data_IF_498555192346
#
_entry.id   IF_498555192346
#
_cell.length_a   1.000
_cell.length_b   1.000
_cell.length_c   1.000
_cell.angle_alpha   90.00
_cell.angle_beta   90.00
_cell.angle_gamma   90.00
#
_symmetry.space_group_name_H-M   'P 1'
#
loop_
_entity.id
_entity.type
_entity.pdbx_description
1 polymer ?
#
# COMPACT_ATOMS: atom_id res chain seq x y z
N UNK A 1 81.04 -8.21 2.93
CA UNK A 1 79.91 -8.02 3.90
C UNK A 1 79.26 -6.94 3.73
N UNK A 2 78.11 -6.95 3.60
CA UNK A 2 76.88 -7.54 4.80
C UNK A 2 75.38 -7.88 4.24
N UNK A 3 75.22 -9.23 4.12
CA UNK A 3 73.89 -9.78 3.49
C UNK A 3 73.17 -10.00 4.82
N UNK A 4 72.44 -9.50 5.56
CA UNK A 4 71.25 -9.34 6.78
C UNK A 4 70.35 -8.26 6.58
N UNK A 5 69.71 -8.02 5.86
CA UNK A 5 68.53 -6.85 5.88
C UNK A 5 66.75 -7.15 5.29
N UNK A 6 66.97 -8.44 4.60
CA UNK A 6 65.99 -8.69 3.78
C UNK A 6 64.99 -10.01 4.55
N UNK A 7 65.50 -9.97 5.39
CA UNK A 7 64.17 -11.77 6.23
C UNK A 7 63.44 -11.59 6.86
N UNK A 8 63.42 -10.16 7.44
CA UNK A 8 62.38 -10.14 8.55
C UNK A 8 61.09 -9.53 8.10
N UNK A 9 61.09 -8.74 6.98
CA UNK A 9 59.31 -8.14 6.54
C UNK A 9 58.64 -8.91 6.01
N UNK A 10 59.21 -10.44 5.66
CA UNK A 10 58.30 -11.32 4.83
C UNK A 10 57.15 -12.04 5.56
N UNK A 11 58.02 -12.46 7.11
CA UNK A 11 57.16 -12.88 8.38
C UNK A 11 56.17 -12.06 9.06
N UNK A 12 56.47 -11.02 8.76
CA UNK A 12 55.46 -10.11 9.23
C UNK A 12 54.08 -9.86 9.01
N UNK A 13 54.22 -9.86 7.06
CA UNK A 13 53.41 -9.56 5.90
C UNK A 13 52.41 -10.95 6.49
N UNK A 14 53.12 -11.75 6.07
CA UNK A 14 52.21 -13.52 6.07
C UNK A 14 51.36 -13.63 7.51
N UNK A 15 51.67 -13.21 8.83
CA UNK A 15 51.38 -13.19 10.16
C UNK A 15 50.00 -12.01 9.86
N UNK A 16 49.99 -10.88 9.17
CA UNK A 16 49.00 -9.73 9.40
C UNK A 16 47.95 -10.42 8.38
N UNK A 17 48.83 -11.69 7.45
CA UNK A 17 47.46 -11.74 6.23
C UNK A 17 46.72 -12.98 6.53
N UNK A 18 47.32 -14.00 7.69
CA UNK A 18 46.80 -14.77 8.60
C UNK A 18 45.53 -14.04 9.89
N UNK A 19 45.77 -13.04 9.89
CA UNK A 19 44.81 -12.13 11.32
C UNK A 19 43.76 -11.91 10.53
N UNK A 20 43.70 -11.17 9.21
CA UNK A 20 42.95 -10.78 8.67
C UNK A 20 41.70 -11.86 8.09
N UNK A 21 42.49 -12.96 7.86
CA UNK A 21 41.82 -13.88 6.87
C UNK A 21 41.20 -14.74 8.32
N UNK A 22 41.51 -14.59 9.78
CA UNK A 22 41.02 -15.40 10.82
C UNK A 22 39.84 -14.78 11.01
N UNK A 23 39.91 -13.25 11.24
CA UNK A 23 39.14 -12.03 11.30
C UNK A 23 38.14 -12.37 10.38
N UNK A 24 38.08 -12.35 9.36
CA UNK A 24 37.21 -12.61 8.23
C UNK A 24 36.17 -13.67 8.62
N UNK A 25 36.74 -14.63 8.57
CA UNK A 25 36.17 -16.09 8.77
C UNK A 25 34.87 -15.88 10.26
N UNK A 26 35.80 -15.41 11.37
CA UNK A 26 34.83 -14.95 12.77
C UNK A 26 33.83 -14.30 12.17
N UNK A 27 33.99 -13.26 11.48
CA UNK A 27 32.56 -12.62 11.32
C UNK A 27 31.84 -12.92 10.13
N UNK A 28 32.11 -14.20 9.32
CA UNK A 28 31.42 -14.79 8.27
C UNK A 28 30.27 -15.88 9.61
N UNK A 29 31.13 -16.46 10.25
CA UNK A 29 30.64 -17.30 11.00
C UNK A 29 29.28 -16.53 12.06
N UNK A 30 29.75 -15.69 12.11
CA UNK A 30 28.85 -14.68 13.35
C UNK A 30 27.82 -14.33 12.65
N UNK A 31 27.83 -13.73 10.90
CA UNK A 31 26.15 -13.33 10.46
C UNK A 31 25.59 -14.57 9.82
N UNK A 32 26.53 -15.84 9.85
CA UNK A 32 25.50 -16.93 9.51
C UNK A 32 25.04 -17.40 10.64
N UNK A 33 25.50 -17.42 11.74
CA UNK A 33 25.11 -17.69 13.18
C UNK A 33 23.67 -17.00 13.47
N UNK A 34 23.82 -15.33 13.21
CA UNK A 34 22.97 -14.81 13.66
C UNK A 34 21.90 -14.76 12.76
N UNK A 35 22.20 -15.02 11.22
CA UNK A 35 21.02 -15.39 10.33
C UNK A 35 21.02 -16.80 10.84
N UNK A 36 20.86 -17.89 10.79
CA UNK A 36 20.22 -18.79 11.30
C UNK A 36 19.70 -18.95 12.93
N UNK A 37 19.83 -17.80 13.50
CA UNK A 37 18.56 -17.79 15.09
C UNK A 37 17.29 -16.71 14.28
N UNK A 38 17.89 -16.08 13.32
CA UNK A 38 16.55 -15.29 12.57
C UNK A 38 15.64 -16.34 12.19
N UNK A 39 14.10 -16.67 13.43
CA UNK A 39 13.08 -17.94 12.54
C UNK A 39 12.99 -16.96 11.19
N UNK A 40 12.49 -18.11 10.24
CA UNK A 40 12.14 -17.32 8.76
C UNK A 40 11.15 -16.56 9.08
N UNK A 41 10.95 -15.73 8.59
CA UNK A 41 9.53 -14.92 8.80
C UNK A 41 8.83 -15.91 8.24
N UNK A 42 8.14 -16.63 8.74
CA UNK A 42 6.79 -17.23 7.55
C UNK A 42 6.05 -16.05 7.15
N UNK A 43 6.15 -15.47 5.52
CA UNK A 43 5.08 -15.27 5.05
C UNK A 43 3.68 -15.75 4.83
N UNK A 44 3.30 -15.96 6.10
CA UNK A 44 1.86 -16.15 5.93
C UNK A 44 1.17 -16.09 4.82
N UNK A 45 0.45 -17.04 4.14
CA UNK A 45 -0.28 -16.51 2.60
C UNK A 45 -1.15 -15.77 3.61
N UNK A 46 -1.27 -15.01 4.02
CA UNK A 46 -2.38 -14.09 4.35
C UNK A 46 -3.48 -14.04 3.42
N UNK A 47 -4.61 -14.60 3.65
CA UNK A 47 -5.77 -14.72 3.08
C UNK A 47 -6.52 -13.18 3.19
N UNK A 48 -6.31 -12.71 4.14
CA UNK A 48 -7.08 -11.44 4.59
C UNK A 48 -7.21 -10.54 3.48
N UNK A 49 -8.28 -9.89 3.26
CA UNK A 49 -8.81 -9.00 2.15
C UNK A 49 -9.75 -7.79 2.37
N UNK A 50 -9.74 -7.15 2.16
CA UNK A 50 -11.01 -5.49 2.46
C UNK A 50 -11.23 -5.27 1.21
N UNK A 51 -12.70 -4.89 0.90
CA UNK A 51 -13.84 -4.65 -0.03
C UNK A 51 -14.47 -5.79 -0.85
N UNK A 52 -15.11 -5.82 -1.86
CA UNK A 52 -16.22 -6.39 -2.50
C UNK A 52 -15.57 -7.55 -3.34
N UNK A 53 -16.47 -8.40 -3.48
CA UNK A 53 -15.56 -9.61 -4.02
C UNK A 53 -16.23 -9.79 -5.62
N UNK A 54 -15.46 -10.05 -6.63
CA UNK A 54 -15.99 -10.43 -7.81
C UNK A 54 -17.17 -11.11 -7.81
N UNK A 55 -18.28 -10.49 -8.65
CA UNK A 55 -19.53 -11.41 -8.44
C UNK A 55 -20.41 -11.21 -7.06
N UNK A 56 -20.11 -10.64 -6.31
CA UNK A 56 -20.82 -10.00 -4.70
C UNK A 56 -21.66 -9.01 -5.21
N UNK A 57 -23.00 -8.71 -4.95
CA UNK A 57 -23.76 -7.50 -4.91
C UNK A 57 -23.47 -6.50 -4.11
N UNK A 58 -23.54 -5.65 -4.22
CA UNK A 58 -23.02 -4.19 -3.59
C UNK A 58 -23.92 -4.41 -2.24
N UNK A 59 -25.53 -5.01 -2.21
CA UNK A 59 -25.88 -4.75 -1.37
C UNK A 59 -25.09 -6.07 0.08
N UNK A 60 -25.12 -6.93 -0.70
CA UNK A 60 -24.38 -7.80 0.22
C UNK A 60 -23.29 -7.56 0.50
N UNK A 61 -22.30 -7.19 0.23
CA UNK A 61 -20.99 -6.55 0.41
C UNK A 61 -20.94 -5.26 1.68
N UNK A 62 -22.52 -4.45 1.61
CA UNK A 62 -22.28 -3.42 2.62
C UNK A 62 -22.89 -4.27 3.53
N UNK A 63 -24.11 -5.53 3.82
CA UNK A 63 -24.43 -5.62 4.58
C UNK A 63 -23.06 -6.78 5.40
N UNK A 64 -22.41 -7.04 4.86
CA UNK A 64 -21.00 -8.10 5.72
C UNK A 64 -19.72 -7.01 5.87
N UNK A 65 -19.72 -5.71 5.23
CA UNK A 65 -18.57 -4.70 5.82
C UNK A 65 -19.29 -3.98 7.36
N UNK A 66 -20.84 -3.70 7.32
CA UNK A 66 -21.58 -3.92 8.26
C UNK A 66 -21.54 -4.62 9.73
N UNK A 67 -21.42 -6.13 8.89
CA UNK A 67 -21.05 -7.19 10.49
C UNK A 67 -19.46 -7.36 11.06
N UNK A 68 -18.55 -7.20 9.84
CA UNK A 68 -17.62 -7.11 10.45
C UNK A 68 -17.04 -6.11 11.56
N UNK A 69 -17.65 -5.08 12.26
CA UNK A 69 -18.33 -3.75 13.09
C UNK A 69 -18.61 -4.36 14.51
N UNK A 70 -18.93 -5.49 14.41
CA UNK A 70 -19.78 -6.18 15.73
C UNK A 70 -18.98 -6.51 16.92
N UNK A 71 -17.75 -6.66 16.84
CA UNK A 71 -16.45 -6.37 17.82
C UNK A 71 -17.56 -5.76 18.88
N UNK A 72 -17.36 -5.96 20.40
CA UNK A 72 -17.52 -5.57 21.53
C UNK A 72 -15.73 -5.19 22.10
N UNK A 73 -14.62 -6.01 22.08
CA UNK A 73 -13.65 -5.67 22.77
C UNK A 73 -12.57 -4.37 21.98
N UNK A 74 -11.83 -4.14 22.55
CA UNK A 74 -10.94 -2.29 22.55
C UNK A 74 -9.74 -2.77 21.41
N UNK A 75 -9.77 -4.17 20.96
CA UNK A 75 -8.65 -4.42 20.03
C UNK A 75 -8.39 -3.53 18.72
N UNK A 76 -7.55 -2.99 18.26
CA UNK A 76 -7.98 -1.66 17.20
C UNK A 76 -7.66 -2.69 15.88
N UNK A 77 -8.09 -2.21 14.72
CA UNK A 77 -8.22 -3.04 13.55
C UNK A 77 -7.90 -2.28 12.36
N UNK A 78 -7.69 -2.87 11.04
CA UNK A 78 -7.52 -2.25 10.17
C UNK A 78 -9.13 -2.48 9.23
N UNK A 79 -9.38 -1.09 8.72
CA UNK A 79 -10.44 -1.15 8.18
C UNK A 79 -10.41 -0.15 6.87
N UNK A 80 -11.60 -0.78 5.99
CA UNK A 80 -11.40 -0.02 4.52
C UNK A 80 -12.61 0.55 4.74
N UNK A 81 -12.41 2.19 4.44
CA UNK A 81 -13.61 3.34 3.95
C UNK A 81 -13.67 3.21 2.87
N UNK A 82 -14.90 3.33 2.28
CA UNK A 82 -15.04 3.42 0.95
C UNK A 82 -16.07 4.43 0.81
N UNK A 83 -16.10 5.22 -0.18
CA UNK A 83 -16.53 6.76 -0.04
C UNK A 83 -18.18 6.72 -1.25
N UNK A 84 -19.05 7.83 -0.72
CA UNK A 84 -20.15 7.94 -1.34
C UNK A 84 -19.72 8.67 -2.44
N UNK A 85 -18.87 9.70 -2.82
CA UNK A 85 -18.43 10.54 -4.12
C UNK A 85 -16.67 9.89 -3.95
N UNK A 86 -15.74 10.21 -4.92
CA UNK A 86 -14.70 10.68 -5.26
C UNK A 86 -14.59 12.04 -4.24
N UNK A 87 -13.14 11.62 -3.46
CA UNK A 87 -13.35 12.84 -2.62
C UNK A 87 -11.56 13.40 -3.35
N UNK A 88 -11.38 14.82 -2.79
CA UNK A 88 -10.44 15.43 -2.75
C UNK A 88 -9.18 14.79 -2.10
N UNK A 89 -7.83 14.96 -1.83
CA UNK A 89 -6.56 14.99 -0.91
C UNK A 89 -7.09 15.90 0.35
N UNK A 90 -7.53 17.22 0.37
CA UNK A 90 -7.70 18.22 1.25
C UNK A 90 -8.90 17.34 2.44
N UNK A 91 -10.39 16.69 1.95
CA UNK A 91 -11.07 16.71 2.48
C UNK A 91 -10.51 15.14 3.13
N UNK A 92 -9.83 14.20 2.60
CA UNK A 92 -9.33 12.95 3.90
C UNK A 92 -8.94 13.08 5.09
N UNK A 93 -8.10 14.18 5.20
CA UNK A 93 -8.39 14.20 6.70
C UNK A 93 -9.75 14.18 7.83
N UNK A 94 -10.15 15.02 7.37
CA UNK A 94 -12.14 15.27 7.85
C UNK A 94 -12.51 13.61 8.05
N UNK A 95 -12.53 13.08 6.85
CA UNK A 95 -13.54 12.02 6.36
C UNK A 95 -12.99 10.84 7.35
N UNK A 96 -11.78 11.11 7.99
CA UNK A 96 -10.80 9.86 8.60
C UNK A 96 -11.70 10.42 10.17
N UNK A 97 -12.01 11.43 10.74
CA UNK A 97 -12.42 11.85 11.54
C UNK A 97 -11.82 11.49 12.83
N UNK A 98 -10.23 11.78 12.76
CA UNK A 98 -9.33 11.67 13.87
C UNK A 98 -8.71 10.27 13.72
N UNK A 99 -9.08 9.08 12.67
CA UNK A 99 -8.45 7.71 13.10
C UNK A 99 -6.87 8.00 12.27
N UNK A 100 -5.86 6.87 12.61
CA UNK A 100 -4.79 7.02 11.79
C UNK A 100 -5.27 6.46 10.76
N UNK A 101 -4.83 7.21 9.40
CA UNK A 101 -4.62 6.72 8.10
C UNK A 101 -3.37 5.80 7.69
N UNK A 102 -3.37 5.14 7.46
CA UNK A 102 -2.37 4.40 6.71
C UNK A 102 -2.42 3.88 5.59
N UNK A 103 -3.25 3.96 4.68
CA UNK A 103 -3.14 4.16 2.93
C UNK A 103 -4.51 4.83 2.63
N UNK A 104 -4.30 5.55 1.00
CA UNK A 104 -5.24 6.25 0.62
C UNK A 104 -5.30 5.62 -1.05
N UNK A 105 -6.80 5.20 -0.86
CA UNK A 105 -6.83 4.52 -2.35
C UNK A 105 -6.96 5.58 -3.27
N UNK A 106 -6.73 5.70 -4.42
CA UNK A 106 -6.66 6.12 -5.45
C UNK A 106 -6.92 5.52 -6.91
N UNK A 107 -8.21 6.22 -7.52
CA UNK A 107 -8.96 6.00 -9.02
C UNK A 107 -8.87 7.13 -9.84
N UNK A 108 -8.58 7.23 -11.11
CA UNK A 108 -9.25 8.65 -11.98
C UNK A 108 -10.04 8.05 -12.31
N UNK A 109 -11.56 8.98 -12.36
CA UNK A 109 -12.49 8.57 -12.74
C UNK A 109 -12.32 9.02 -14.19
N UNK A 110 -12.77 8.02 -15.25
CA UNK A 110 -12.62 8.26 -17.00
C UNK A 110 -14.19 7.58 -17.11
N UNK A 111 -14.84 7.77 -17.64
CA UNK A 111 -16.20 7.58 -18.19
C UNK A 111 -15.98 5.96 -19.31
N UNK A 112 -16.22 5.55 -19.28
CA UNK A 112 -16.10 3.95 -19.75
C UNK A 112 -14.79 3.34 -19.67
N UNK A 113 -14.16 4.05 -19.25
CA UNK A 113 -12.10 3.58 -19.84
C UNK A 113 -11.52 2.96 -17.77
N UNK A 114 -11.38 2.28 -17.53
CA UNK A 114 -10.72 1.39 -16.85
C UNK A 114 -9.34 2.16 -16.31
N UNK A 115 -9.38 2.73 -15.55
CA UNK A 115 -8.01 3.22 -14.82
C UNK A 115 -7.26 2.38 -13.68
N UNK A 116 -6.12 1.81 -13.48
CA UNK A 116 -5.63 2.10 -12.76
C UNK A 116 -5.75 2.59 -10.89
N UNK A 117 -6.18 1.25 -10.37
CA UNK A 117 -6.05 1.45 -8.84
C UNK A 117 -4.68 1.80 -8.31
N UNK A 118 -4.43 3.38 -7.30
CA UNK A 118 -3.21 3.41 -6.73
C UNK A 118 -3.56 2.98 -5.35
N UNK A 119 -2.19 2.75 -4.23
CA UNK A 119 -2.90 2.44 -3.11
C UNK A 119 -1.06 2.83 -2.41
N UNK A 120 -1.41 4.29 -2.02
CA UNK A 120 -0.41 4.81 -1.53
C UNK A 120 -0.96 4.84 -0.05
N UNK A 121 1.01 4.61 0.70
CA UNK A 121 1.02 4.08 2.13
C UNK A 121 1.33 5.74 2.53
N UNK A 122 0.83 5.82 3.90
CA UNK A 122 0.71 7.03 4.50
C UNK A 122 1.09 7.06 5.92
N UNK A 123 2.15 7.21 6.03
CA UNK A 123 2.86 7.52 7.94
C UNK A 123 2.29 8.76 8.03
N UNK A 124 1.91 8.47 9.84
CA UNK A 124 1.17 8.64 10.31
C UNK A 124 0.77 10.58 10.37
N UNK A 125 1.18 11.12 9.39
CA UNK A 125 1.09 13.03 9.64
C UNK A 125 0.39 13.26 8.42
N UNK A 126 -0.88 13.90 8.82
CA UNK A 126 -1.70 14.76 7.76
C UNK A 126 -0.86 15.30 6.54
N UNK A 127 0.20 16.17 6.72
CA UNK A 127 0.78 16.60 5.69
C UNK A 127 1.16 15.58 4.44
N UNK A 128 1.22 14.31 4.44
CA UNK A 128 1.79 12.81 4.00
C UNK A 128 0.30 13.14 3.17
N UNK A 129 -0.63 12.76 3.82
CA UNK A 129 -2.12 12.30 3.16
C UNK A 129 -2.23 13.85 2.05
N UNK A 130 -2.32 14.94 2.78
CA UNK A 130 -2.36 15.90 1.55
C UNK A 130 -1.95 15.99 0.71
N UNK A 131 -0.34 15.31 0.38
CA UNK A 131 0.19 14.65 -0.54
C UNK A 131 0.12 13.84 -1.09
N UNK A 132 -0.69 12.97 -1.45
CA UNK A 132 -0.67 11.38 -1.46
C UNK A 132 -1.27 11.19 -2.85
N UNK A 133 -1.96 12.23 -3.34
CA UNK A 133 -2.29 12.27 -4.71
C UNK A 133 -1.10 12.66 -5.82
N UNK A 134 0.00 13.43 -5.10
CA UNK A 134 1.61 13.89 -5.88
C UNK A 134 2.47 12.12 -5.81
N UNK A 135 2.11 11.08 -4.73
CA UNK A 135 2.64 10.02 -4.96
C UNK A 135 2.35 9.06 -5.69
N UNK A 136 0.92 9.29 -6.00
CA UNK A 136 -0.09 8.49 -6.47
C UNK A 136 0.26 8.37 -8.15
N UNK A 137 0.57 9.68 -8.57
CA UNK A 137 0.94 10.02 -9.46
C UNK A 137 2.35 9.38 -9.87
N UNK A 138 3.50 10.06 -8.92
CA UNK A 138 4.73 9.30 -9.32
C UNK A 138 4.82 7.68 -9.40
N UNK A 139 4.01 6.77 -8.74
CA UNK A 139 3.42 5.39 -8.52
C UNK A 139 3.27 4.91 -9.93
N UNK A 140 2.08 6.05 -10.56
CA UNK A 140 1.81 5.42 -11.93
C UNK A 140 2.82 5.79 -13.26
N UNK A 141 3.62 7.18 -13.05
CA UNK A 141 4.72 7.09 -14.07
C UNK A 141 6.15 6.29 -13.45
N UNK A 142 6.31 5.54 -12.69
CA UNK A 142 7.45 4.64 -12.20
C UNK A 142 6.73 3.02 -12.97
N UNK A 143 5.44 2.45 -12.68
CA UNK A 143 5.06 1.50 -13.26
C UNK A 143 4.78 1.62 -15.04
N UNK A 144 4.65 3.11 -15.23
CA UNK A 144 4.92 3.07 -17.20
C UNK A 144 6.24 2.88 -17.47
N UNK A 145 7.11 3.40 -16.61
CA UNK A 145 8.24 3.40 -17.04
C UNK A 145 8.91 1.52 -16.86
N UNK A 146 8.70 1.18 -15.58
CA UNK A 146 8.81 -0.16 -15.52
C UNK A 146 8.52 -1.29 -16.95
N UNK A 147 7.58 -1.54 -16.66
CA UNK A 147 6.55 -2.11 -17.98
C UNK A 147 7.37 -1.73 -19.13
N UNK A 148 7.72 -3.45 -19.60
CA UNK A 148 8.55 -3.31 -20.76
C UNK A 148 7.92 -3.53 -21.83
N UNK A 149 6.40 -3.44 -22.26
CA UNK A 149 5.44 -2.90 -23.44
C UNK A 149 4.27 -2.60 -23.18
N UNK A 150 3.80 -1.17 -23.57
CA UNK A 150 2.68 -0.39 -23.06
C UNK A 150 2.14 -0.07 -24.43
N UNK A 151 0.98 -0.21 -24.61
CA UNK A 151 0.11 -0.11 -25.47
C UNK A 151 -0.24 1.24 -25.52
N UNK A 152 -0.34 2.05 -26.61
CA UNK A 152 -0.94 3.87 -26.82
C UNK A 152 -1.98 4.49 -25.89
N UNK A 153 -3.06 3.98 -25.57
CA UNK A 153 -4.13 3.61 -25.08
C UNK A 153 -3.81 3.33 -23.69
N UNK A 154 -3.05 2.74 -22.73
CA UNK A 154 -2.60 2.19 -21.62
C UNK A 154 -1.10 3.91 -21.48
N UNK A 155 -0.58 3.87 -22.25
CA UNK A 155 0.29 5.11 -22.60
C UNK A 155 -0.90 6.57 -21.67
N UNK A 156 -1.74 6.56 -22.70
CA UNK A 156 -2.53 8.14 -22.97
C UNK A 156 -3.26 7.83 -21.41
N UNK A 157 -4.13 6.92 -21.10
CA UNK A 157 -4.51 6.39 -19.98
C UNK A 157 -3.64 7.12 -18.33
N UNK A 158 -2.18 6.68 -18.57
CA UNK A 158 -1.49 6.73 -17.11
C UNK A 158 -0.95 8.43 -17.43
N UNK A 159 -0.56 9.07 -18.28
CA UNK A 159 -0.56 10.46 -19.02
C UNK A 159 -1.47 11.36 -17.99
N UNK A 160 -3.05 10.64 -18.63
CA UNK A 160 -4.14 11.95 -18.05
C UNK A 160 -4.24 11.53 -16.71
N UNK A 161 -4.70 10.31 -15.88
CA UNK A 161 -4.55 9.99 -15.17
C UNK A 161 -3.11 10.88 -14.19
N UNK A 162 -2.19 10.97 -14.33
CA UNK A 162 -1.16 11.36 -13.77
C UNK A 162 -1.28 13.05 -13.90
N UNK A 163 -1.86 13.42 -15.04
CA UNK A 163 -2.16 15.35 -15.25
C UNK A 163 -3.35 15.82 -14.16
N UNK A 164 -4.36 14.63 -13.80
CA UNK A 164 -5.81 15.01 -12.85
C UNK A 164 -5.26 14.69 -12.00
N UNK A 165 -4.69 13.41 -11.25
CA UNK A 165 -3.75 13.81 -10.11
C UNK A 165 -2.74 14.73 -9.28
N UNK A 166 -1.94 15.40 -10.14
CA UNK A 166 -1.25 16.48 -9.78
C UNK A 166 -2.34 17.85 -9.93
N UNK A 167 -2.72 18.12 -10.27
CA UNK A 167 -4.26 19.27 -10.44
C UNK A 167 -4.93 18.86 -8.93
N UNK A 168 -4.87 17.96 -8.49
CA UNK A 168 -5.37 17.49 -7.13
C UNK A 168 -7.01 17.11 -7.56
N UNK A 169 -7.59 16.60 -8.26
CA UNK A 169 -8.90 15.88 -8.93
C UNK A 169 -9.62 14.85 -7.30
N UNK A 170 -10.76 15.29 -7.17
CA UNK A 170 -11.61 14.32 -6.50
C UNK A 170 -11.43 12.44 -7.41
N UNK A 171 -10.71 12.36 -6.93
CA UNK A 171 -10.02 10.88 -7.13
C UNK A 171 -9.69 9.66 -6.19
N UNK A 172 -9.78 10.02 -5.18
CA UNK A 172 -9.64 9.20 -4.12
C UNK A 172 -11.22 8.43 -3.55
N UNK A 173 -10.79 7.21 -3.51
CA UNK A 173 -11.95 6.69 -3.40
C UNK A 173 -12.15 5.62 -2.09
N UNK A 174 -11.18 6.10 -1.35
CA UNK A 174 -11.40 5.07 -0.03
C UNK A 174 -10.29 5.73 1.02
N UNK A 175 -10.40 5.27 1.94
CA UNK A 175 -8.92 4.75 2.41
C UNK A 175 -9.10 3.85 3.71
N UNK A 176 -7.66 3.55 4.20
CA UNK A 176 -7.13 2.41 5.09
C UNK A 176 -7.21 3.20 6.27
N UNK A 177 -7.92 2.63 7.29
CA UNK A 177 -7.68 3.52 9.10
C UNK A 177 -7.30 2.45 9.83
N UNK A 178 -6.99 2.79 11.09
CA UNK A 178 -6.81 1.84 11.98
C UNK A 178 -7.43 2.24 12.59
N UNK A 179 -8.60 1.99 13.98
CA UNK A 179 -9.24 2.04 14.85
C UNK A 179 -10.12 1.44 15.73
N UNK A 180 -10.72 0.93 16.76
CA UNK A 180 -11.09 0.17 17.78
C UNK A 180 -12.87 -0.11 16.92
N UNK A 181 -13.24 -0.83 16.97
CA UNK A 181 -15.17 -1.36 16.43
C UNK A 181 -15.63 -0.34 16.50
N UNK A 182 -15.68 0.05 18.10
CA UNK A 182 -16.52 1.41 18.88
C UNK A 182 -16.45 2.72 17.45
N UNK A 183 -15.00 3.34 17.70
CA UNK A 183 -14.30 4.21 16.64
C UNK A 183 -14.62 4.08 15.06
N UNK A 184 -14.75 2.61 14.75
CA UNK A 184 -15.43 2.38 12.91
C UNK A 184 -16.37 2.28 13.04
N UNK A 185 -17.17 2.04 14.11
CA UNK A 185 -18.91 1.69 13.77
C UNK A 185 -19.19 3.86 13.96
N UNK A 186 -18.91 4.35 14.65
CA UNK A 186 -18.75 5.84 14.41
C UNK A 186 -18.65 6.28 13.09
N UNK A 187 -16.94 6.10 12.57
CA UNK A 187 -16.94 6.54 11.57
C UNK A 187 -18.13 6.01 10.59
N UNK A 188 -18.53 5.15 10.67
CA UNK A 188 -19.68 4.21 9.15
C UNK A 188 -20.40 5.25 9.24
N UNK A 189 -20.93 6.79 10.30
CA UNK A 189 -22.40 6.73 10.51
C UNK A 189 -21.73 8.44 9.72
N UNK A 190 -20.43 8.79 9.44
CA UNK A 190 -20.41 10.33 8.88
C UNK A 190 -20.21 9.96 7.51
N UNK A 191 -20.70 11.81 7.28
CA UNK A 191 -21.88 11.89 5.97
C UNK A 191 -20.14 11.57 4.68
N UNK A 192 -20.95 11.28 3.62
CA UNK A 192 -19.41 10.59 2.94
C UNK A 192 -18.60 9.56 2.78
N UNK A 193 -19.09 8.62 4.02
CA UNK A 193 -18.81 7.51 4.26
C UNK A 193 -19.75 6.09 3.73
N UNK A 194 -19.61 5.75 2.52
CA UNK A 194 -20.82 4.38 2.01
C UNK A 194 -20.09 3.42 2.90
N UNK A 195 -18.90 2.37 2.88
CA UNK A 195 -19.06 1.14 3.63
C UNK A 195 -17.88 1.73 5.02
N UNK A 196 -17.55 0.98 5.81
CA UNK A 196 -16.46 0.36 6.28
C UNK A 196 -16.63 -0.83 6.55
N UNK A 197 -15.70 -1.48 6.44
CA UNK A 197 -15.16 -3.13 6.59
C UNK A 197 -14.35 -3.17 7.46
N UNK A 198 -13.78 -3.44 8.59
CA UNK A 198 -12.77 -3.95 9.55
C UNK A 198 -12.08 -5.76 9.01
N UNK A 199 -10.82 -5.80 9.40
CA UNK A 199 -10.30 -6.99 9.41
C UNK A 199 -10.18 -7.72 10.56
N UNK A 200 -10.11 -8.82 11.01
CA UNK A 200 -9.54 -9.36 12.67
C UNK A 200 -8.69 -8.68 13.32
N UNK A 201 -8.30 -8.85 14.44
CA UNK A 201 -7.64 -7.96 15.19
C UNK A 201 -5.91 -8.06 14.94
N UNK A 202 -5.61 -9.17 14.58
CA UNK A 202 -4.83 -9.99 14.36
C UNK A 202 -4.24 -9.45 12.87
N UNK A 203 -5.21 -9.14 11.89
CA UNK A 203 -4.55 -8.95 10.80
C UNK A 203 -2.99 -8.12 10.89
N UNK A 204 -2.33 -8.47 10.25
CA UNK A 204 -1.38 -7.76 10.19
C UNK A 204 -0.81 -6.64 9.03
N UNK A 205 -0.38 -5.60 9.18
CA UNK A 205 0.17 -4.36 8.34
C UNK A 205 0.15 -4.92 7.43
N UNK A 206 -0.01 -3.95 6.02
CA UNK A 206 0.19 -4.62 4.45
C UNK A 206 0.13 -5.97 4.15
N UNK A 207 0.30 -7.30 4.83
CA UNK A 207 -0.19 -8.35 4.51
C UNK A 207 -1.85 -8.74 4.01
N UNK A 208 -2.57 -7.78 3.66
CA UNK A 208 -3.67 -8.32 3.15
C UNK A 208 -4.20 -7.37 1.55
N UNK A 209 -5.34 -7.54 0.93
CA UNK A 209 -5.56 -7.31 0.03
C UNK A 209 -6.34 -6.15 -0.25
N UNK A 210 -6.69 -5.10 -0.54
CA UNK A 210 -7.75 -4.12 -0.94
C UNK A 210 -8.21 -3.83 -2.20
N UNK A 211 -9.55 -4.03 -2.07
CA UNK A 211 -10.17 -3.64 -3.77
C UNK A 211 -11.28 -2.33 -3.17
N UNK A 212 -11.49 -1.90 -3.11
CA UNK A 212 -12.40 -0.53 -2.60
C UNK A 212 -13.37 -0.35 -3.22
N UNK A 213 -14.92 -0.41 -2.87
CA UNK A 213 -16.15 -0.24 -3.04
C UNK A 213 -16.31 1.16 -3.98
N UNK A 214 -16.49 1.29 -5.20
CA UNK A 214 -16.12 2.26 -6.34
C UNK A 214 -17.56 3.51 -5.95
N UNK A 215 -17.36 4.43 -5.51
CA UNK A 215 -18.40 5.55 -5.35
C UNK A 215 -19.54 5.25 -6.61
N UNK A 216 -19.42 4.86 -7.68
CA UNK A 216 -20.22 4.62 -9.15
C UNK A 216 -20.58 3.33 -8.76
N UNK A 217 -20.02 2.37 -8.66
CA UNK A 217 -20.40 0.86 -7.97
C UNK A 217 -21.79 1.02 -7.79
N UNK A 218 -22.77 0.22 -9.11
CA UNK A 218 -24.32 -0.16 -8.67
C UNK A 218 -24.23 -1.87 -8.74
N UNK A 219 -25.00 -2.64 -8.30
CA UNK A 219 -25.41 -3.79 -8.75
C UNK A 219 -24.73 -4.81 -8.36
N UNK A 220 -23.97 -5.91 -9.41
CA UNK A 220 -23.22 -7.02 -9.00
C UNK A 220 -21.81 -6.10 -9.59
N UNK A 221 -20.68 -6.30 -8.45
CA UNK A 221 -19.18 -6.27 -8.84
C UNK A 221 -18.82 -7.16 -9.96
N UNK A 222 -18.37 -6.40 -10.57
CA UNK A 222 -17.35 -6.81 -12.16
C UNK A 222 -16.65 -6.02 -12.58
N UNK A 223 -16.14 -6.49 -13.79
CA UNK A 223 -15.24 -5.34 -14.42
C UNK A 223 -15.83 -4.43 -15.04
N UNK A 224 -15.15 -3.06 -14.78
CA UNK A 224 -15.75 -1.79 -14.79
C UNK A 224 -15.50 -2.00 -17.38
N UNK A 225 -16.92 -1.22 -17.71
CA UNK A 225 -16.41 -1.38 -19.07
C UNK A 225 -15.44 -0.60 -19.34
N UNK A 226 -14.59 -0.78 -20.31
CA UNK A 226 -13.26 -0.10 -20.98
C UNK A 226 -13.32 0.30 -22.47
N UNK A 227 -14.59 0.45 -22.74
CA UNK A 227 -14.54 0.86 -24.75
C UNK A 227 -14.70 2.41 -24.64
N UNK A 228 -15.15 3.04 -23.71
CA UNK A 228 -14.73 4.55 -23.90
C UNK A 228 -13.22 5.62 -24.40
N UNK A 229 -13.94 6.46 -25.08
CA UNK A 229 -12.55 7.02 -25.53
C UNK A 229 -11.86 7.88 -24.47
N UNK A 230 -10.10 7.73 -24.71
CA UNK A 230 -9.67 8.31 -23.58
C UNK A 230 -9.36 9.68 -23.69
N UNK A 231 -9.61 11.07 -22.91
CA UNK A 231 -9.27 12.40 -22.98
C UNK A 231 -7.88 13.10 -23.46
N UNK A 232 -7.82 13.86 -23.93
CA UNK A 232 -6.56 14.87 -24.18
C UNK A 232 -6.35 15.11 -22.76
N UNK A 233 -6.81 15.22 -21.79
CA UNK A 233 -6.57 16.06 -20.40
C UNK A 233 -7.91 15.78 -19.08
#
# INVERSE_FOLDING_TARGET
>A
MPERCCRSNLRSTRLLRAVFAAAAGVVVVVLVAVGAMQPPRSEGVSTDRLGPQQGESVAEYLARARDSLSGTDAAERWALVSFTEYQTPQRLPALAAGLRIGRVLYQVPLPRVQTQLVTVQVPATEVVVLRSAEDAAWQLLDNLRSSRAVDERTEKIVTVSVARLRAGCACAVGLVVRGTPEQLRNLATHNGIRAVEALPADAVAGAFAIVPLLPDATGVIGPAPDDGPVPDR
#
